data_IF_086165366005
#
_entry.id   IF_086165366005
#
_cell.length_a   1.000
_cell.length_b   1.000
_cell.length_c   1.000
_cell.angle_alpha   90.00
_cell.angle_beta   90.00
_cell.angle_gamma   90.00
#
_symmetry.space_group_name_H-M   'P 1'
#
loop_
_entity.id
_entity.type
_entity.pdbx_description
1 polymer ?
#
# COMPACT_ATOMS: atom_id res chain seq x y z
N UNK A 1 -25.97 5.70 11.19
CA UNK A 1 -25.72 6.80 11.61
C UNK A 1 -26.85 7.63 11.44
N UNK A 2 -27.21 8.84 12.00
CA UNK A 2 -28.59 9.52 11.33
C UNK A 2 -28.26 10.38 10.20
N UNK A 3 -29.61 10.86 9.61
CA UNK A 3 -29.61 11.41 8.38
C UNK A 3 -29.14 13.39 9.25
N UNK A 4 -29.02 13.84 9.99
CA UNK A 4 -28.71 14.74 10.74
C UNK A 4 -27.00 14.82 11.15
N UNK A 5 -26.73 13.72 11.41
CA UNK A 5 -24.97 13.78 11.30
C UNK A 5 -24.24 14.17 9.74
N UNK A 6 -24.72 13.19 8.83
CA UNK A 6 -24.58 13.23 7.65
C UNK A 6 -24.62 14.59 7.19
N UNK A 7 -25.50 15.08 7.18
CA UNK A 7 -25.58 16.81 6.83
C UNK A 7 -24.43 17.62 7.10
N UNK A 8 -23.86 17.35 8.88
CA UNK A 8 -23.30 18.40 9.26
C UNK A 8 -22.22 17.69 8.68
N UNK A 9 -21.48 16.73 8.54
CA UNK A 9 -20.34 16.25 7.86
C UNK A 9 -20.28 16.73 6.52
N UNK A 10 -21.12 16.49 6.09
CA UNK A 10 -20.84 17.43 4.68
C UNK A 10 -20.83 18.77 4.39
N UNK A 11 -21.95 19.56 5.28
CA UNK A 11 -21.15 20.71 5.33
C UNK A 11 -19.49 20.96 5.85
N UNK A 12 -19.25 20.64 6.84
CA UNK A 12 -17.89 21.15 7.20
C UNK A 12 -16.75 20.97 6.20
N UNK A 13 -17.04 19.62 5.70
CA UNK A 13 -15.76 18.89 4.14
C UNK A 13 -15.53 20.05 3.29
N UNK A 14 -17.20 20.64 2.67
CA UNK A 14 -17.50 21.88 2.08
C UNK A 14 -16.57 23.17 2.01
N UNK A 15 -16.80 23.70 3.63
CA UNK A 15 -16.49 24.61 4.11
C UNK A 15 -14.59 24.34 4.42
N UNK A 16 -14.57 23.32 4.54
CA UNK A 16 -12.54 23.03 4.98
C UNK A 16 -12.17 22.88 3.26
N UNK A 17 -12.88 22.47 2.05
CA UNK A 17 -12.54 22.39 0.71
C UNK A 17 -12.44 24.05 0.52
N UNK A 18 -13.24 25.13 0.69
CA UNK A 18 -13.71 25.97 0.66
C UNK A 18 -12.42 27.23 1.20
N UNK A 19 -12.09 26.74 2.24
CA UNK A 19 -10.89 27.18 2.96
C UNK A 19 -9.38 27.45 2.43
N UNK A 20 -9.27 26.18 1.18
CA UNK A 20 -8.37 25.96 0.25
C UNK A 20 -8.77 26.51 -1.24
N UNK A 21 -9.62 27.26 -1.52
CA UNK A 21 -9.81 27.97 -2.79
C UNK A 21 -10.24 26.71 -3.82
N UNK A 22 -11.02 25.48 -3.06
CA UNK A 22 -11.40 24.17 -3.66
C UNK A 22 -13.21 24.62 -3.86
N UNK A 23 -13.81 25.56 -4.45
CA UNK A 23 -15.43 25.31 -4.65
C UNK A 23 -15.76 23.99 -5.27
N UNK A 24 -16.74 23.40 -4.49
CA UNK A 24 -17.01 22.19 -4.69
C UNK A 24 -18.65 21.94 -4.85
N UNK A 25 -19.06 21.33 -5.63
CA UNK A 25 -20.86 20.66 -5.77
C UNK A 25 -20.75 19.61 -4.56
N UNK A 26 -22.16 20.68 -3.69
CA UNK A 26 -22.48 19.85 -2.47
C UNK A 26 -23.27 18.47 -2.80
N UNK A 27 -23.58 18.41 -4.08
CA UNK A 27 -24.35 16.86 -4.57
C UNK A 27 -23.68 16.15 -5.08
N UNK A 28 -22.60 16.49 -5.26
CA UNK A 28 -21.04 15.50 -5.45
C UNK A 28 -20.77 14.93 -4.61
N UNK A 29 -20.87 15.22 -3.57
CA UNK A 29 -19.78 14.56 -2.13
C UNK A 29 -19.87 13.13 -1.93
N UNK A 30 -19.21 12.56 -1.90
CA UNK A 30 -19.23 10.98 -1.95
C UNK A 30 -17.54 10.44 -0.68
N UNK A 31 -17.91 10.36 0.67
CA UNK A 31 -17.45 9.86 1.55
C UNK A 31 -17.07 8.55 1.78
N UNK A 32 -15.89 8.08 1.61
CA UNK A 32 -15.15 6.72 2.08
C UNK A 32 -14.73 6.76 3.31
N UNK A 33 -15.42 6.28 4.52
CA UNK A 33 -14.68 6.48 6.07
C UNK A 33 -14.30 5.23 6.74
N UNK A 34 -13.64 4.65 5.83
CA UNK A 34 -12.80 2.81 5.65
C UNK A 34 -11.75 2.93 6.37
N UNK A 35 -11.05 4.35 6.41
CA UNK A 35 -9.52 4.22 6.13
C UNK A 35 -9.42 4.85 8.02
N UNK A 36 -8.13 4.33 8.68
CA UNK A 36 -7.82 4.17 9.72
C UNK A 36 -7.10 5.71 10.24
N UNK A 37 -6.57 6.33 9.39
CA UNK A 37 -5.44 7.52 9.00
C UNK A 37 -6.23 8.67 8.56
N UNK A 38 -6.80 8.55 7.59
CA UNK A 38 -7.61 9.55 6.63
C UNK A 38 -9.35 9.21 6.76
N UNK A 39 -9.97 10.48 7.07
CA UNK A 39 -11.24 10.43 6.18
C UNK A 39 -11.03 10.71 4.76
N UNK A 40 -11.66 9.99 3.56
CA UNK A 40 -11.32 10.27 2.25
C UNK A 40 -12.89 10.96 1.63
N UNK A 41 -13.05 11.85 0.71
CA UNK A 41 -14.24 12.17 0.53
C UNK A 41 -13.86 12.28 -1.26
N UNK A 42 -14.64 11.91 -2.27
CA UNK A 42 -14.72 12.16 -3.64
C UNK A 42 -15.35 13.47 -3.99
N UNK A 43 -15.07 14.65 -4.32
CA UNK A 43 -15.98 15.37 -4.73
C UNK A 43 -15.60 15.93 -6.61
N UNK A 44 -16.61 16.69 -6.88
CA UNK A 44 -16.46 17.53 -7.98
C UNK A 44 -16.32 19.13 -7.98
N UNK A 45 -15.35 19.95 -7.98
CA UNK A 45 -15.01 21.08 -8.44
C UNK A 45 -15.76 21.96 -9.38
N UNK A 46 -15.63 23.18 -8.96
CA UNK A 46 -15.67 24.21 -10.68
C UNK A 46 -15.07 24.02 -11.56
N UNK A 47 -15.78 23.43 -12.96
CA UNK A 47 -15.26 23.15 -13.97
C UNK A 47 -15.22 21.80 -14.14
N UNK A 48 -16.00 20.80 -13.30
CA UNK A 48 -16.32 19.46 -13.52
C UNK A 48 -15.45 18.47 -12.51
N UNK A 49 -14.45 18.71 -12.79
CA UNK A 49 -13.63 17.60 -12.64
C UNK A 49 -13.51 17.30 -11.25
N UNK A 50 -13.39 15.64 -11.08
CA UNK A 50 -13.40 15.01 -9.73
C UNK A 50 -12.00 15.42 -8.82
N UNK A 51 -11.80 15.27 -7.70
CA UNK A 51 -10.78 15.81 -6.54
C UNK A 51 -10.97 14.63 -5.29
N UNK A 52 -9.90 14.41 -5.36
CA UNK A 52 -10.13 13.74 -3.84
C UNK A 52 -9.53 14.64 -2.75
N UNK A 53 -10.41 14.35 -1.97
CA UNK A 53 -10.23 14.79 -0.32
C UNK A 53 -9.56 14.04 1.17
N UNK A 54 -8.63 14.39 1.25
CA UNK A 54 -7.41 13.39 2.49
C UNK A 54 -7.58 14.30 3.48
N UNK A 55 -8.16 14.08 4.44
CA UNK A 55 -8.76 14.61 5.93
C UNK A 55 -8.18 14.11 7.13
N UNK A 56 -6.61 14.39 7.54
CA UNK A 56 -6.24 13.90 8.52
C UNK A 56 -7.14 13.32 10.02
N UNK A 57 -7.42 12.37 10.47
CA UNK A 57 -7.77 12.25 11.89
C UNK A 57 -7.47 12.38 12.84
N UNK A 58 -5.58 12.18 12.81
CA UNK A 58 -5.08 12.48 14.13
C UNK A 58 -3.74 13.20 14.33
N UNK A 59 -3.47 14.44 14.40
CA UNK A 59 -2.35 15.21 13.95
C UNK A 59 -1.32 14.14 13.99
N UNK A 60 -0.74 12.75 14.33
CA UNK A 60 0.34 12.19 14.28
C UNK A 60 1.02 11.64 13.09
N UNK A 61 -0.72 11.46 12.27
CA UNK A 61 -0.58 11.32 10.56
C UNK A 61 0.08 12.03 9.89
N UNK A 62 0.24 13.59 10.36
CA UNK A 62 1.33 14.61 9.97
C UNK A 62 2.49 14.91 9.14
N UNK A 63 3.58 14.06 10.36
CA UNK A 63 4.25 13.64 9.64
C UNK A 63 4.30 12.48 8.78
N UNK A 64 4.02 11.43 8.68
CA UNK A 64 3.99 10.73 7.43
C UNK A 64 3.66 11.33 6.87
N UNK A 65 2.18 11.73 6.68
CA UNK A 65 1.94 12.77 5.27
C UNK A 65 2.41 13.36 4.70
N UNK A 66 3.99 13.96 5.16
CA UNK A 66 4.78 15.10 4.73
C UNK A 66 5.71 14.32 4.14
N UNK A 67 6.21 13.37 4.85
CA UNK A 67 7.06 12.02 3.85
C UNK A 67 6.42 11.80 2.25
N UNK A 68 4.88 11.46 2.46
CA UNK A 68 4.41 10.40 1.52
C UNK A 68 4.25 12.17 0.70
N UNK A 69 4.15 13.04 0.91
CA UNK A 69 4.13 14.16 -0.55
C UNK A 69 5.58 14.66 -1.36
N UNK A 70 6.49 14.29 -0.18
CA UNK A 70 7.70 14.55 -0.73
C UNK A 70 7.76 13.42 -1.91
N UNK A 71 7.89 12.41 -1.23
CA UNK A 71 7.98 11.04 -2.39
C UNK A 71 7.34 11.32 -3.04
N UNK A 72 5.96 12.04 -3.15
CA UNK A 72 4.62 11.55 -4.32
C UNK A 72 5.62 12.71 -5.49
N UNK A 73 5.85 14.06 -5.05
CA UNK A 73 6.58 14.91 -5.67
C UNK A 73 7.65 14.70 -6.54
N UNK A 74 8.20 13.63 -5.72
CA UNK A 74 9.67 13.07 -6.62
C UNK A 74 9.21 12.00 -7.79
N UNK A 75 8.57 10.63 -7.35
CA UNK A 75 8.50 9.90 -8.16
C UNK A 75 7.15 10.66 -9.50
N UNK A 76 6.44 10.78 -9.29
CA UNK A 76 5.19 11.37 -10.61
C UNK A 76 5.91 11.84 -11.47
N UNK A 77 6.83 12.45 -11.54
CA UNK A 77 7.36 12.91 -13.06
C UNK A 77 8.37 11.31 -13.77
N UNK A 78 8.99 10.09 -13.30
CA UNK A 78 9.28 9.24 -13.30
C UNK A 78 8.71 8.28 -13.81
N UNK A 79 7.46 7.95 -13.48
CA UNK A 79 6.52 7.12 -13.61
C UNK A 79 5.87 7.13 -14.71
N UNK A 80 5.46 5.92 -15.45
CA UNK A 80 4.47 6.29 -16.89
C UNK A 80 3.00 6.07 -16.02
N UNK A 81 2.73 5.27 -14.71
CA UNK A 81 1.25 5.04 -13.95
C UNK A 81 1.34 6.66 -13.38
N UNK A 82 0.16 7.17 -13.07
CA UNK A 82 0.13 8.31 -12.50
C UNK A 82 -0.44 7.96 -10.78
N UNK A 83 0.31 8.98 -10.35
CA UNK A 83 0.65 8.93 -8.58
C UNK A 83 -0.39 10.36 -8.48
N UNK A 84 -0.76 10.20 -7.11
CA UNK A 84 -1.54 11.30 -6.40
C UNK A 84 -0.89 12.60 -6.54
N UNK A 85 -1.35 13.62 -6.74
CA UNK A 85 -0.42 14.62 -7.14
C UNK A 85 -1.08 16.09 -6.32
N UNK A 86 -0.53 16.26 -5.06
CA UNK A 86 -1.12 16.72 -4.17
C UNK A 86 -1.03 18.48 -4.40
N UNK A 87 -2.15 18.88 -4.56
CA UNK A 87 -2.04 19.62 -5.11
C UNK A 87 -2.42 21.18 -3.60
N UNK A 88 -3.08 20.14 -2.90
CA UNK A 88 -2.89 21.09 -1.83
C UNK A 88 -2.63 19.86 -0.41
N UNK A 89 -1.73 20.52 0.21
CA UNK A 89 -1.16 20.10 1.20
C UNK A 89 -0.97 20.90 2.74
N UNK A 90 -1.89 20.48 3.69
CA UNK A 90 -1.90 21.23 5.16
C UNK A 90 -2.19 20.46 5.98
N UNK A 91 -2.36 20.47 6.91
CA UNK A 91 -2.52 19.88 8.11
C UNK A 91 -4.09 19.75 8.26
N UNK A 92 -4.74 20.40 8.09
CA UNK A 92 -6.57 19.98 7.97
C UNK A 92 -6.97 19.36 6.35
N UNK A 93 -5.96 19.17 5.28
CA UNK A 93 -6.81 18.94 4.55
C UNK A 93 -5.77 18.96 3.34
N UNK A 94 -5.83 17.73 2.73
CA UNK A 94 -4.73 17.10 1.29
C UNK A 94 -6.08 17.08 0.48
N UNK A 95 -5.39 17.83 -1.06
CA UNK A 95 -5.91 17.45 -2.08
C UNK A 95 -5.84 17.18 -3.14
N UNK A 96 -5.91 16.10 -4.18
CA UNK A 96 -5.38 16.44 -5.56
C UNK A 96 -6.47 15.62 -6.74
N UNK A 97 -6.69 16.14 -7.90
CA UNK A 97 -7.32 15.66 -8.53
C UNK A 97 -7.57 14.21 -9.11
N UNK A 98 -8.41 13.35 -8.89
CA UNK A 98 -8.88 12.20 -9.14
C UNK A 98 -8.12 11.44 -10.50
N UNK A 99 -7.45 10.60 -9.91
CA UNK A 99 -6.91 9.70 -10.84
C UNK A 99 -7.42 8.79 -11.97
N UNK A 100 -7.14 8.51 -13.22
CA UNK A 100 -7.62 8.25 -14.13
C UNK A 100 -7.34 6.40 -13.74
N UNK A 101 -8.94 5.79 -14.28
CA UNK A 101 -8.94 4.27 -14.07
C UNK A 101 -10.17 4.14 -12.87
N UNK A 102 -10.40 2.99 -12.44
CA UNK A 102 -11.80 2.47 -11.26
C UNK A 102 -10.06 1.21 -10.90
N UNK A 103 -10.94 1.46 -9.75
CA UNK A 103 -9.85 0.43 -8.56
C UNK A 103 -9.83 -0.89 -9.11
N UNK A 104 -8.70 -2.09 -8.93
CA UNK A 104 -8.38 -3.42 -9.38
C UNK A 104 -9.49 -3.61 -8.05
N UNK A 105 -9.72 -3.75 -7.12
CA UNK A 105 -9.94 -4.35 -5.95
C UNK A 105 -11.45 -2.98 -5.01
N UNK A 106 -12.67 -3.58 -4.93
CA UNK A 106 -13.20 -2.53 -4.17
C UNK A 106 -13.65 -3.98 -2.94
N UNK A 107 -14.51 -3.12 -1.81
CA UNK A 107 -15.44 -3.60 -1.19
C UNK A 107 -16.73 -3.27 -1.24
N UNK A 108 -17.34 -4.92 -0.70
CA UNK A 108 -18.81 -4.34 -0.74
C UNK A 108 -19.51 -3.74 0.25
N UNK A 109 -20.68 -3.27 0.68
CA UNK A 109 -21.28 -2.69 1.82
C UNK A 109 -21.23 -3.32 2.94
N UNK A 110 -20.85 -5.46 2.68
CA UNK A 110 -20.68 -6.46 3.61
C UNK A 110 -19.17 -6.69 4.27
N UNK A 111 -18.07 -5.89 3.16
CA UNK A 111 -17.10 -6.14 3.17
C UNK A 111 -16.23 -7.15 2.60
N UNK A 112 -17.11 -7.83 1.71
CA UNK A 112 -16.74 -9.02 0.85
C UNK A 112 -15.68 -8.18 -0.34
N UNK A 113 -14.84 -8.86 -0.63
CA UNK A 113 -14.15 -8.10 -1.85
C UNK A 113 -14.72 -8.37 -3.03
N UNK A 114 -15.02 -6.94 -3.67
CA UNK A 114 -15.20 -7.46 -5.12
C UNK A 114 -14.29 -7.01 -6.48
N UNK A 115 -13.87 -8.30 -6.80
CA UNK A 115 -12.64 -7.90 -7.82
C UNK A 115 -13.17 -7.49 -9.25
N UNK A 116 -12.30 -6.38 -9.60
CA UNK A 116 -12.69 -5.89 -11.20
C UNK A 116 -11.41 -6.51 -12.28
N UNK A 117 -10.46 -6.77 -11.78
CA UNK A 117 -9.25 -8.01 -12.63
C UNK A 117 -9.31 -9.20 -12.26
N UNK A 118 -9.09 -9.99 -13.04
CA UNK A 118 -9.18 -11.18 -12.92
C UNK A 118 -7.08 -11.38 -12.61
N UNK A 119 -6.73 -11.98 -11.72
CA UNK A 119 -5.63 -11.93 -11.58
C UNK A 119 -4.74 -13.18 -12.31
N UNK A 120 -5.51 -13.66 -13.09
CA UNK A 120 -4.90 -14.63 -14.11
C UNK A 120 -4.49 -13.91 -15.34
N UNK A 121 -5.05 -12.40 -15.80
CA UNK A 121 -4.78 -11.68 -16.68
C UNK A 121 -3.48 -11.29 -16.69
N UNK A 122 -3.00 -11.94 -18.27
CA UNK A 122 -1.50 -11.10 -18.83
C UNK A 122 -1.41 -10.01 -18.88
N UNK A 123 -2.43 -9.53 -19.38
CA UNK A 123 -3.03 -7.72 -19.35
C UNK A 123 -2.24 -7.01 -18.42
N UNK A 124 -3.07 -7.51 -17.24
CA UNK A 124 -2.78 -6.89 -15.81
C UNK A 124 -1.00 -7.27 -15.38
N UNK A 125 -0.79 -8.31 -15.75
CA UNK A 125 0.42 -8.84 -14.81
C UNK A 125 1.94 -7.84 -15.63
N UNK A 126 1.43 -7.79 -16.60
CA UNK A 126 2.22 -7.37 -18.06
C UNK A 126 2.28 -5.74 -17.12
N UNK A 127 1.38 -5.26 -17.35
CA UNK A 127 1.61 -3.67 -16.65
C UNK A 127 1.73 -3.33 -15.39
N UNK A 128 1.52 -4.26 -14.27
CA UNK A 128 2.08 -4.67 -13.37
C UNK A 128 3.54 -4.23 -13.22
N UNK A 129 3.76 -5.38 -13.68
CA UNK A 129 5.63 -5.69 -14.16
C UNK A 129 6.14 -4.35 -14.54
N UNK A 130 5.79 -4.24 -15.84
CA UNK A 130 6.37 -2.27 -16.20
C UNK A 130 6.53 -1.33 -15.14
N UNK A 131 5.07 -1.18 -14.17
CA UNK A 131 5.53 -0.28 -13.02
C UNK A 131 6.42 -0.44 -12.20
N UNK A 132 6.45 -1.66 -11.98
CA UNK A 132 7.30 -2.13 -10.79
C UNK A 132 8.46 -2.41 -11.24
N UNK A 133 9.05 -2.36 -12.43
CA UNK A 133 10.26 -1.94 -12.83
C UNK A 133 10.58 -0.47 -12.82
N UNK A 134 9.77 0.22 -13.37
CA UNK A 134 10.07 1.79 -12.85
C UNK A 134 10.27 2.30 -11.72
N UNK A 135 9.66 2.03 -11.33
CA UNK A 135 9.71 2.20 -9.51
C UNK A 135 11.09 1.24 -8.81
N UNK A 136 11.34 0.57 -9.24
CA UNK A 136 12.57 -0.39 -8.43
C UNK A 136 13.86 0.12 -8.80
N UNK A 137 13.45 1.40 -9.98
CA UNK A 137 14.30 1.95 -11.26
C UNK A 137 14.71 3.25 -10.51
N UNK A 138 14.10 3.57 -9.62
CA UNK A 138 14.34 4.87 -9.36
C UNK A 138 15.67 4.93 -8.27
N UNK A 139 16.38 6.09 -8.21
CA UNK A 139 17.30 5.96 -7.58
C UNK A 139 17.06 6.29 -6.51
N UNK A 140 17.85 5.14 -5.11
CA UNK A 140 17.73 4.77 -4.05
C UNK A 140 17.99 6.11 -3.00
N UNK A 141 19.47 7.06 -3.72
CA UNK A 141 20.08 7.60 -2.74
C UNK A 141 18.78 9.14 -2.86
N UNK A 142 18.48 9.30 -4.10
CA UNK A 142 17.49 10.64 -4.79
C UNK A 142 15.94 10.25 -3.35
N UNK A 143 15.29 8.88 -3.33
CA UNK A 143 14.23 8.54 -2.78
C UNK A 143 14.54 8.68 -0.96
N UNK A 144 15.57 8.65 -0.92
CA UNK A 144 16.18 8.36 1.03
C UNK A 144 16.29 10.34 1.17
N UNK A 145 16.12 11.30 0.35
CA UNK A 145 16.29 12.97 0.66
C UNK A 145 14.81 12.92 0.88
N UNK A 146 13.77 11.90 0.92
CA UNK A 146 12.29 12.46 1.31
C UNK A 146 11.99 12.10 2.40
N UNK A 147 12.94 11.60 3.17
CA UNK A 147 12.72 11.21 4.48
C UNK A 147 11.99 9.54 4.51
N UNK A 148 11.68 8.71 3.66
CA UNK A 148 11.24 7.32 3.61
C UNK A 148 12.07 7.02 4.51
N UNK A 149 11.35 5.39 5.31
CA UNK A 149 12.62 4.57 5.35
C UNK A 149 13.70 4.07 4.53
N UNK A 150 15.20 3.68 4.91
CA UNK A 150 15.92 3.29 3.82
C UNK A 150 16.58 1.96 4.55
N UNK A 151 16.45 0.86 4.20
CA UNK A 151 17.40 -0.49 4.62
C UNK A 151 17.88 -0.87 3.76
N UNK A 152 19.48 -1.10 3.90
CA UNK A 152 20.30 -1.98 3.13
C UNK A 152 19.97 -3.59 3.12
N UNK A 153 20.43 -4.60 2.60
CA UNK A 153 19.84 -5.79 2.43
C UNK A 153 19.49 -6.77 3.50
N UNK A 154 21.37 -6.41 4.23
CA UNK A 154 21.43 -7.28 5.43
C UNK A 154 20.42 -6.16 6.67
N UNK A 155 20.30 -5.15 6.43
CA UNK A 155 18.76 -4.09 7.43
C UNK A 155 17.35 -4.50 7.26
N UNK A 156 17.06 -5.09 6.21
CA UNK A 156 16.13 -6.03 5.60
C UNK A 156 15.79 -6.60 6.60
N UNK A 157 16.73 -7.74 6.50
CA UNK A 157 16.65 -9.41 6.79
C UNK A 157 17.08 -9.33 8.14
N UNK A 158 17.49 -8.18 8.92
CA UNK A 158 17.82 -8.01 10.94
C UNK A 158 16.66 -7.96 10.94
N UNK A 159 15.29 -6.62 10.27
CA UNK A 159 14.59 -6.02 10.74
C UNK A 159 13.62 -7.44 10.84
N UNK A 160 13.74 -8.44 9.64
CA UNK A 160 12.55 -9.11 10.12
C UNK A 160 12.89 -10.16 11.20
N UNK A 161 14.30 -10.14 11.48
CA UNK A 161 14.26 -11.27 12.59
C UNK A 161 13.72 -10.05 14.11
N UNK A 162 14.03 -9.14 14.00
CA UNK A 162 13.98 -8.12 15.23
C UNK A 162 11.94 -7.98 14.95
N UNK A 163 11.28 -8.13 14.44
CA UNK A 163 9.83 -8.18 14.34
C UNK A 163 9.25 -9.27 15.08
N UNK A 164 9.99 -10.26 14.52
CA UNK A 164 9.75 -11.64 14.61
C UNK A 164 9.92 -11.64 16.03
N UNK A 165 11.02 -11.40 16.44
CA UNK A 165 11.42 -11.49 18.27
C UNK A 165 10.51 -10.54 19.28
N UNK A 166 9.96 -9.76 18.53
CA UNK A 166 9.27 -8.46 18.75
C UNK A 166 7.52 -8.92 19.32
N UNK A 167 7.26 -9.47 17.96
CA UNK A 167 5.87 -10.50 18.23
C UNK A 167 5.79 -11.51 18.84
N UNK A 168 6.63 -12.37 19.20
CA UNK A 168 7.03 -13.68 19.30
C UNK A 168 6.78 -13.38 21.46
N UNK A 169 7.82 -11.83 21.60
CA UNK A 169 7.83 -11.80 23.27
C UNK A 169 6.13 -11.02 23.36
N UNK A 170 5.31 -10.78 22.54
CA UNK A 170 3.64 -9.82 22.93
C UNK A 170 3.19 -10.78 22.61
N UNK A 171 2.82 -11.69 21.91
CA UNK A 171 2.02 -12.22 21.52
C UNK A 171 1.94 -14.34 21.70
N UNK A 172 1.37 -15.01 21.86
CA UNK A 172 1.07 -16.23 21.73
C UNK A 172 1.31 -16.62 20.72
N UNK A 173 2.66 -16.90 19.59
CA UNK A 173 2.57 -17.57 18.03
C UNK A 173 2.83 -18.90 18.42
N UNK A 174 1.95 -19.59 16.95
CA UNK A 174 2.21 -21.39 16.99
C UNK A 174 3.45 -21.05 16.62
N UNK A 175 4.43 -22.50 17.14
CA UNK A 175 5.20 -22.98 17.34
C UNK A 175 5.96 -22.90 16.23
N UNK A 176 4.96 -23.77 14.97
CA UNK A 176 5.10 -24.13 13.60
C UNK A 176 5.75 -22.81 12.77
N UNK A 177 4.74 -21.62 13.44
CA UNK A 177 4.90 -20.51 12.59
C UNK A 177 6.38 -20.02 12.18
N UNK A 178 6.32 -19.74 13.93
CA UNK A 178 7.60 -19.43 14.91
C UNK A 178 8.98 -20.08 13.72
N UNK A 179 9.03 -21.21 13.95
CA UNK A 179 10.00 -22.40 13.03
C UNK A 179 9.92 -22.08 12.15
N UNK A 180 8.68 -21.52 11.15
CA UNK A 180 9.10 -21.44 9.44
C UNK A 180 9.85 -19.92 9.50
N UNK A 181 9.29 -19.03 9.97
CA UNK A 181 9.57 -17.83 9.97
C UNK A 181 11.09 -17.80 10.22
N UNK A 182 11.70 -18.04 11.53
CA UNK A 182 13.15 -18.26 11.73
C UNK A 182 13.99 -18.74 10.65
N UNK A 183 13.41 -19.84 9.99
CA UNK A 183 14.26 -20.63 8.81
C UNK A 183 14.39 -19.93 7.61
N UNK A 184 13.20 -19.20 7.34
CA UNK A 184 13.16 -18.46 6.00
C UNK A 184 14.33 -17.09 6.37
N UNK A 185 14.19 -16.37 7.29
CA UNK A 185 14.93 -15.67 8.14
C UNK A 185 16.88 -15.78 8.18
N UNK A 186 17.18 -16.88 8.79
CA UNK A 186 18.31 -18.25 8.81
C UNK A 186 19.04 -17.85 7.48
N UNK A 187 18.08 -18.34 5.99
CA UNK A 187 18.54 -18.98 5.11
C UNK A 187 18.88 -18.08 3.73
N UNK A 188 20.09 -18.18 4.05
CA UNK A 188 21.33 -16.96 2.41
C UNK A 188 19.94 -16.57 1.34
N UNK A 189 20.05 -17.84 0.87
CA UNK A 189 19.34 -18.08 -0.25
C UNK A 189 18.16 -17.55 -1.48
N UNK A 190 17.46 -16.85 0.16
CA UNK A 190 15.97 -16.54 0.35
C UNK A 190 16.29 -15.00 -0.44
N UNK A 191 17.59 -14.25 -0.21
CA UNK A 191 17.65 -12.78 0.07
C UNK A 191 18.20 -12.48 -0.92
N UNK A 192 17.96 -10.54 -1.40
CA UNK A 192 18.78 -10.31 -1.96
C UNK A 192 19.89 -9.63 -1.94
N UNK A 193 20.74 -9.38 -2.61
CA UNK A 193 22.03 -8.74 -2.21
C UNK A 193 21.50 -7.40 -2.49
N UNK A 194 20.50 -6.38 -2.99
CA UNK A 194 20.02 -5.52 -3.52
C UNK A 194 19.06 -4.80 -2.83
N UNK A 195 19.17 -3.44 -2.87
CA UNK A 195 17.49 -3.00 -2.80
C UNK A 195 16.99 -1.51 -3.20
N UNK A 196 15.47 -1.39 -3.43
CA UNK A 196 15.07 -0.51 -4.49
C UNK A 196 14.68 -0.09 -3.71
N UNK A 197 13.72 1.34 -4.11
CA UNK A 197 12.65 2.11 -4.00
C UNK A 197 10.96 1.20 -3.95
N UNK A 198 10.60 0.87 -2.96
CA UNK A 198 9.43 0.04 -3.04
C UNK A 198 8.42 0.96 -2.84
N UNK A 199 6.96 0.42 -3.33
CA UNK A 199 5.74 0.86 -2.75
C UNK A 199 5.25 0.16 -1.64
N UNK A 200 5.53 -1.27 -1.04
CA UNK A 200 5.24 -1.30 0.36
C UNK A 200 4.30 -2.65 0.50
N UNK A 201 3.21 -1.97 -0.39
CA UNK A 201 1.97 -2.36 0.13
C UNK A 201 1.03 -2.58 -1.56
N UNK A 202 1.74 -3.23 -2.53
CA UNK A 202 0.82 -3.31 -4.16
C UNK A 202 0.02 -4.44 -3.81
N UNK A 203 -1.21 -4.37 -4.07
CA UNK A 203 -2.01 -4.80 -4.30
C UNK A 203 -3.47 -4.17 -4.90
N UNK A 204 -4.45 -5.03 -5.36
CA UNK A 204 -5.49 -4.85 -6.79
C UNK A 204 -6.69 -3.70 -5.97
N UNK A 205 -6.62 -3.14 -4.44
CA UNK A 205 -7.30 -2.03 -3.95
C UNK A 205 -6.33 -0.83 -4.06
N UNK A 206 -5.63 -0.53 -4.31
CA UNK A 206 -4.16 0.29 -4.08
C UNK A 206 -3.74 0.34 -6.01
N UNK A 207 -4.33 -0.38 -6.72
CA UNK A 207 -3.93 -0.16 -8.35
C UNK A 207 -5.19 0.28 -9.06
N UNK A 208 -5.50 1.34 -9.76
CA UNK A 208 -6.45 1.75 -10.74
C UNK A 208 -5.99 1.32 -11.98
N UNK A 209 -7.03 0.53 -12.63
CA UNK A 209 -7.53 -0.06 -14.10
C UNK A 209 -7.85 0.86 -14.82
N UNK A 210 -7.83 0.80 -16.27
CA UNK A 210 -8.36 0.86 -17.35
C UNK A 210 -8.82 -0.40 -18.19
N UNK A 211 -9.61 -0.68 -18.24
CA UNK A 211 -9.74 -2.33 -18.67
C UNK A 211 -8.94 -3.23 -17.41
N UNK A 212 -7.71 -3.57 -18.35
CA UNK A 212 -7.04 -4.03 -17.30
C UNK A 212 -5.83 -3.82 -17.25
N UNK A 213 -5.04 -2.72 -17.34
CA UNK A 213 -3.81 -1.89 -17.64
C UNK A 213 -4.10 -1.58 -16.41
N UNK A 214 -2.92 -1.10 -15.56
CA UNK A 214 -2.58 -0.29 -14.26
C UNK A 214 -2.00 1.23 -15.13
N UNK A 215 -3.87 2.16 -14.82
CA UNK A 215 -3.16 3.17 -14.89
C UNK A 215 -2.72 4.34 -14.07
N UNK A 216 -2.96 3.50 -12.75
CA UNK A 216 -2.92 4.37 -11.54
C UNK A 216 -1.93 3.81 -9.98
N UNK A 217 -1.21 4.39 -9.31
CA UNK A 217 -1.08 3.27 -8.39
C UNK A 217 -1.37 4.46 -6.84
N UNK A 218 -2.06 4.17 -5.87
CA UNK A 218 -2.65 5.10 -4.57
C UNK A 218 -1.90 4.35 -3.69
N UNK A 219 -2.22 5.33 -2.23
CA UNK A 219 -1.38 5.23 -0.08
C UNK A 219 0.23 4.55 -0.87
N UNK A 220 0.69 5.56 -0.96
CA UNK A 220 2.30 5.76 -0.84
C UNK A 220 3.12 5.75 0.64
N UNK A 221 1.94 5.15 1.57
CA UNK A 221 2.64 5.47 3.18
C UNK A 221 3.30 4.29 3.21
N UNK A 222 3.07 3.09 3.04
CA UNK A 222 4.61 2.44 3.25
C UNK A 222 5.41 2.19 2.31
N UNK A 223 5.88 3.32 1.61
CA UNK A 223 7.21 3.30 0.64
C UNK A 223 8.43 3.32 1.21
N UNK A 224 9.30 2.90 1.12
CA UNK A 224 10.38 2.35 1.66
C UNK A 224 11.53 2.15 0.51
N UNK A 225 13.03 2.59 0.83
CA UNK A 225 14.39 1.83 0.18
C UNK A 225 14.26 0.21 0.53
N UNK A 226 14.18 -0.56 0.07
CA UNK A 226 14.63 -1.92 0.78
C UNK A 226 14.18 -3.03 -0.70
N UNK A 227 13.61 -4.40 0.16
CA UNK A 227 13.14 -5.77 -0.63
C UNK A 227 12.37 -5.44 -1.97
N UNK A 228 13.11 -5.61 -2.57
CA UNK A 228 12.03 -5.75 -4.01
C UNK A 228 10.62 -6.86 -4.18
N UNK A 229 10.94 -7.85 -3.32
CA UNK A 229 9.80 -8.20 -3.13
C UNK A 229 8.29 -8.12 -2.56
N UNK A 230 9.10 -6.95 -1.96
CA UNK A 230 7.73 -6.82 -1.36
C UNK A 230 6.41 -6.44 -2.23
N UNK A 231 7.04 -5.91 -3.30
CA UNK A 231 5.97 -4.92 -4.46
C UNK A 231 5.54 -6.20 -5.29
N UNK A 232 6.09 -7.64 -5.19
CA UNK A 232 5.90 -8.66 -5.98
C UNK A 232 5.12 -10.17 -5.35
N UNK A 233 5.07 -9.74 -4.05
CA UNK A 233 4.72 -11.00 -3.49
C UNK A 233 3.28 -11.44 -3.47
N UNK A 234 2.49 -10.02 -3.29
CA UNK A 234 0.89 -10.39 -3.42
C UNK A 234 0.40 -10.94 -4.64
N UNK A 235 1.16 -10.46 -5.49
CA UNK A 235 0.68 -10.97 -7.18
C UNK A 235 1.09 -12.40 -6.99
N UNK A 236 2.24 -13.08 -6.51
CA UNK A 236 2.36 -13.79 -6.30
C UNK A 236 1.63 -14.90 -5.53
N UNK A 237 1.35 -15.14 -4.94
CA UNK A 237 0.50 -15.26 -3.82
C UNK A 237 -1.02 -15.88 -4.46
N UNK A 238 -1.96 -14.58 -5.39
CA UNK A 238 -2.49 -14.63 -5.56
C UNK A 238 -3.28 -14.91 -7.11
N UNK A 239 -2.10 -15.03 -7.96
CA UNK A 239 -2.30 -15.40 -9.26
C UNK A 239 -1.88 -16.67 -9.64
N UNK A 240 -1.92 -17.31 -10.78
CA UNK A 240 -1.45 -18.39 -11.16
C UNK A 240 -0.36 -18.41 -12.00
N UNK A 241 0.65 -19.19 -11.65
CA UNK A 241 2.29 -19.18 -11.69
C UNK A 241 2.30 -18.70 -13.24
N UNK A 242 1.35 -18.76 -14.26
CA UNK A 242 1.69 -18.55 -15.96
C UNK A 242 1.55 -16.74 -15.59
N UNK A 243 0.65 -16.13 -14.98
CA UNK A 243 0.38 -15.12 -14.97
C UNK A 243 1.70 -14.21 -13.72
N UNK A 244 2.20 -14.82 -12.83
CA UNK A 244 3.37 -14.37 -12.08
C UNK A 244 4.60 -14.43 -13.27
N UNK A 245 4.67 -15.28 -14.01
CA UNK A 245 5.70 -15.63 -14.93
C UNK A 245 5.86 -14.69 -16.26
N UNK A 246 4.62 -13.74 -16.49
CA UNK A 246 4.23 -12.50 -17.26
C UNK A 246 4.76 -11.15 -16.81
N UNK A 247 4.45 -11.18 -15.41
CA UNK A 247 4.45 -10.12 -14.85
C UNK A 247 6.09 -10.12 -14.60
N UNK A 248 7.18 -11.20 -14.03
CA UNK A 248 8.17 -11.55 -13.67
C UNK A 248 9.22 -10.81 -15.37
N UNK A 249 9.04 -11.62 -16.23
CA UNK A 249 9.54 -11.47 -18.03
C UNK A 249 9.31 -9.69 -18.18
N UNK A 250 7.83 -8.83 -17.75
CA UNK A 250 8.08 -7.61 -17.93
C UNK A 250 9.16 -6.74 -16.87
N UNK A 251 9.10 -6.99 -15.67
CA UNK A 251 9.80 -6.69 -15.12
C UNK A 251 10.84 -6.87 -15.11
N UNK A 252 11.55 -7.87 -15.64
CA UNK A 252 13.01 -8.04 -16.16
C UNK A 252 13.52 -7.22 -17.27
N UNK A 253 12.55 -7.33 -18.41
CA UNK A 253 12.86 -6.35 -19.61
C UNK A 253 12.93 -4.92 -19.46
N UNK A 254 11.79 -4.49 -17.93
CA UNK A 254 11.94 -2.93 -17.36
C UNK A 254 13.49 -2.77 -16.67
N UNK A 255 13.98 -3.67 -16.78
CA UNK A 255 15.51 -3.22 -15.34
C UNK A 255 15.51 -4.42 -14.35
N UNK A 256 14.40 -4.80 -13.99
CA UNK A 256 14.45 -5.47 -12.52
C UNK A 256 15.32 -6.67 -12.95
N UNK A 257 15.44 -6.68 -11.67
CA UNK A 257 16.77 -7.97 -11.13
C UNK A 257 16.36 -8.95 -10.49
N UNK A 258 16.07 -10.15 -10.67
CA UNK A 258 15.56 -11.43 -9.90
C UNK A 258 16.73 -12.31 -9.10
N UNK A 259 16.09 -13.00 -8.16
CA UNK A 259 17.21 -14.06 -8.35
C UNK A 259 16.66 -15.82 -7.84
N UNK A 260 17.52 -16.54 -7.98
CA UNK A 260 16.95 -17.99 -7.89
C UNK A 260 15.46 -18.26 -7.04
N UNK A 261 15.17 -17.82 -5.81
CA UNK A 261 14.79 -18.07 -4.83
C UNK A 261 13.25 -16.79 -4.77
N UNK A 262 13.15 -16.04 -5.91
CA UNK A 262 12.31 -15.15 -5.11
C UNK A 262 11.14 -15.65 -4.95
N UNK A 263 10.41 -16.55 -5.85
CA UNK A 263 9.13 -16.90 -5.59
C UNK A 263 9.14 -17.54 -4.23
N UNK A 264 9.77 -18.56 -3.97
CA UNK A 264 10.04 -19.33 -2.48
C UNK A 264 9.57 -18.47 -1.77
N UNK A 265 10.65 -16.62 -2.09
CA UNK A 265 10.94 -15.72 -0.86
C UNK A 265 9.70 -15.25 -0.54
N UNK A 266 9.21 -15.10 -1.82
CA UNK A 266 7.60 -13.82 -2.12
C UNK A 266 6.27 -14.64 -1.01
N UNK A 267 6.72 -16.18 -1.40
CA UNK A 267 5.60 -17.25 -0.60
C UNK A 267 6.41 -17.38 1.04
N UNK A 268 7.66 -17.25 1.68
CA UNK A 268 7.35 -17.29 2.47
C UNK A 268 7.49 -15.36 3.62
N UNK A 269 7.61 -14.32 2.90
CA UNK A 269 7.10 -13.06 3.13
C UNK A 269 5.53 -13.06 3.15
N UNK A 270 4.57 -13.53 2.03
CA UNK A 270 2.94 -13.49 2.58
C UNK A 270 2.59 -14.45 3.34
N UNK A 271 3.24 -15.37 3.90
CA UNK A 271 3.17 -16.19 5.00
C UNK A 271 3.54 -15.38 6.21
N UNK A 272 4.41 -14.83 6.32
CA UNK A 272 4.92 -13.88 7.39
C UNK A 272 3.40 -12.51 7.69
N UNK A 273 2.82 -12.02 6.75
CA UNK A 273 1.96 -11.24 7.14
C UNK A 273 1.07 -11.88 8.44
N UNK A 274 0.92 -11.79 9.08
CA UNK A 274 0.21 -11.93 10.58
C UNK A 274 1.64 -10.82 11.10
N UNK A 275 2.39 -11.24 10.98
CA UNK A 275 3.87 -10.47 12.18
C UNK A 275 3.22 -8.86 11.59
N UNK A 276 2.85 -8.56 10.43
CA UNK A 276 2.51 -7.23 9.98
C UNK A 276 1.66 -6.61 11.18
N UNK A 277 0.42 -7.87 11.10
CA UNK A 277 -0.61 -6.67 11.50
C UNK A 277 -0.22 -7.14 13.32
N UNK A 278 0.46 -7.60 14.16
CA UNK A 278 1.10 -7.98 14.99
C UNK A 278 1.41 -6.66 15.71
N UNK A 279 2.41 -6.24 14.99
CA UNK A 279 3.27 -4.96 14.88
C UNK A 279 2.22 -3.90 15.02
N UNK A 280 1.21 -4.01 13.56
CA UNK A 280 0.05 -2.91 14.17
C UNK A 280 -0.42 -2.68 15.23
N UNK A 281 -1.15 -3.66 15.77
CA UNK A 281 -1.69 -3.92 17.19
C UNK A 281 -0.98 -3.54 18.30
N UNK A 282 0.56 -3.69 18.29
CA UNK A 282 1.54 -3.36 19.34
C UNK A 282 1.16 -1.52 19.02
N UNK A 283 1.33 -1.03 17.64
CA UNK A 283 1.39 0.60 17.66
C UNK A 283 0.00 1.17 18.15
N UNK A 284 -1.16 0.56 17.39
CA UNK A 284 -2.32 1.05 18.27
C UNK A 284 -2.66 0.72 19.54
N UNK A 285 -2.14 -0.46 20.43
CA UNK A 285 -2.31 -0.42 21.62
C UNK A 285 -4.21 -0.80 21.64
N UNK A 286 -5.07 -0.95 20.60
CA UNK A 286 -6.62 -1.20 20.22
C UNK A 286 -6.92 -2.56 20.79
N UNK A 287 -7.55 -3.38 21.61
CA UNK A 287 -7.83 -4.65 21.96
C UNK A 287 -8.74 -4.93 20.33
N UNK A 288 -9.32 -4.77 20.05
CA UNK A 288 -9.76 -5.24 18.69
C UNK A 288 -8.70 -5.75 17.54
N UNK A 289 -7.54 -4.74 17.51
CA UNK A 289 -6.59 -5.34 17.06
C UNK A 289 -5.66 -6.05 17.00
N UNK A 290 -5.35 -6.03 18.76
CA UNK A 290 -4.53 -7.17 19.59
C UNK A 290 -5.51 -8.70 19.21
N UNK A 291 -6.63 -8.54 19.47
CA UNK A 291 -7.11 -9.80 19.22
C UNK A 291 -7.62 -10.47 18.21
N UNK A 292 -7.60 -9.85 17.07
CA UNK A 292 -7.86 -9.90 15.83
C UNK A 292 -6.50 -10.83 15.50
N UNK A 293 -5.02 -9.92 15.87
CA UNK A 293 -3.82 -10.32 15.61
C UNK A 293 -3.51 -11.74 16.31
N UNK A 294 -3.84 -11.88 17.26
CA UNK A 294 -3.51 -13.48 18.13
C UNK A 294 -4.48 -14.17 18.03
N UNK A 295 -5.30 -14.03 17.17
CA UNK A 295 -6.06 -15.52 16.11
C UNK A 295 -5.37 -15.52 14.80
N UNK A 296 -4.52 -14.47 14.28
CA UNK A 296 -3.89 -15.35 12.70
C UNK A 296 -2.56 -15.34 13.42
N UNK A 297 -1.73 -14.66 15.04
CA UNK A 297 -0.84 -15.97 14.85
C UNK A 297 -0.46 -17.33 15.63
N UNK A 298 -1.61 -17.46 15.90
CA UNK A 298 -1.95 -19.06 16.69
C UNK A 298 -3.62 -19.40 16.03
N UNK A 299 -3.22 -19.80 14.86
CA UNK A 299 -4.67 -20.22 14.53
C UNK A 299 -4.83 -21.63 15.12
N UNK A 300 -6.41 -21.85 15.34
CA UNK A 300 -6.82 -23.24 15.65
C UNK A 300 -6.02 -24.46 14.73
N UNK A 301 -5.85 -25.52 15.48
CA UNK A 301 -5.12 -26.38 14.39
C UNK A 301 -5.96 -27.23 14.02
N UNK A 302 -5.85 -27.49 12.16
CA UNK A 302 -6.71 -28.17 11.36
C UNK A 302 -6.57 -29.68 11.23
#
# INVERSE_FOLDING_TARGET
MTASTQSADHSEIIRLAAEHDLEVDPESLQITDLGLDFRVAIVRVDGGERWVLRIPRRPDVLERAATEGRLLSMIGPKLTVAVPDWQVHSPRLIAYPLLPGEPALTLAADLSPQWHVDMASPTYSASLGEFIAQLHSIDTEQARTTGIDHHEPAETRAQWAQDIDRVADAFDVAPALLERWRAWVAEDSYWPDFSVLTHGEIYPAHTLVDGERVTAVLDWTTAAVGDPARDLQFQHSVSPPEAFEVLLDHYVRGGGRVWPRLGEHCTEMFAASPLGYGLYALETGDPDHREAAEAQLNPPRS
#
